data_IF_760801156701
#
_entry.id   IF_760801156701
#
_cell.length_a   1.000
_cell.length_b   1.000
_cell.length_c   1.000
_cell.angle_alpha   90.00
_cell.angle_beta   90.00
_cell.angle_gamma   90.00
#
_symmetry.space_group_name_H-M   'P 1'
#
loop_
_entity.id
_entity.type
_entity.pdbx_description
1 polymer ?
#
# COMPACT_ATOMS: atom_id res chain seq x y z
N UNK A 1 3.04 1.43 16.42
CA UNK A 1 3.41 1.28 14.58
C UNK A 1 3.49 2.66 13.87
N UNK A 2 2.97 3.71 13.90
CA UNK A 2 3.40 4.96 13.80
C UNK A 2 5.08 5.18 13.96
N UNK A 3 4.94 5.57 15.04
CA UNK A 3 6.67 5.62 15.60
C UNK A 3 7.88 4.91 15.28
N UNK A 4 7.69 3.28 14.79
CA UNK A 4 7.95 2.10 14.21
C UNK A 4 8.78 2.86 12.57
N UNK A 5 7.73 3.73 11.67
CA UNK A 5 7.57 4.08 10.42
C UNK A 5 8.75 5.73 10.70
N UNK A 6 8.42 5.74 11.35
CA UNK A 6 8.97 7.96 12.14
C UNK A 6 10.45 6.99 12.74
N UNK A 7 11.07 6.62 13.28
CA UNK A 7 11.87 6.05 14.23
C UNK A 7 13.11 5.29 12.51
N UNK A 8 12.55 5.04 11.64
CA UNK A 8 13.01 4.56 9.95
C UNK A 8 13.25 5.76 9.40
N UNK A 9 12.24 6.55 8.94
CA UNK A 9 12.73 7.70 8.24
C UNK A 9 11.79 9.07 9.17
N UNK A 10 12.17 10.13 9.49
CA UNK A 10 11.18 11.10 9.74
C UNK A 10 10.08 11.48 8.73
N UNK A 11 10.65 11.46 7.14
CA UNK A 11 9.52 11.85 6.17
C UNK A 11 8.40 10.99 5.98
N UNK A 12 8.09 9.81 6.65
CA UNK A 12 6.96 8.74 7.18
C UNK A 12 5.87 9.34 8.22
N UNK A 13 6.18 10.60 8.86
CA UNK A 13 5.57 11.45 9.68
C UNK A 13 4.43 11.55 8.74
N UNK A 14 4.27 12.22 7.83
CA UNK A 14 3.47 12.73 6.78
C UNK A 14 2.43 11.71 5.89
N UNK A 15 2.71 10.74 6.64
CA UNK A 15 1.79 9.49 5.76
C UNK A 15 0.77 8.52 6.89
N UNK A 16 0.77 9.61 7.97
CA UNK A 16 -0.37 9.58 8.94
C UNK A 16 -0.83 10.61 9.49
N UNK A 17 -2.67 10.16 9.45
CA UNK A 17 -3.09 11.18 10.25
C UNK A 17 -3.93 11.03 11.31
N UNK A 18 -4.07 11.59 12.21
CA UNK A 18 -4.45 11.58 13.85
C UNK A 18 -6.08 10.96 13.30
N UNK A 19 -6.71 9.72 14.28
CA UNK A 19 -7.66 9.15 13.89
C UNK A 19 -8.39 9.54 15.50
N UNK A 20 -9.76 8.96 15.87
CA UNK A 20 -10.59 8.56 17.09
C UNK A 20 -9.95 7.79 17.89
N UNK A 21 -10.01 7.94 19.49
CA UNK A 21 -9.04 7.19 20.02
C UNK A 21 -7.60 7.41 19.84
N UNK A 22 -7.21 7.86 20.09
CA UNK A 22 -5.52 8.17 19.66
C UNK A 22 -4.86 7.29 18.80
N UNK A 23 -5.86 6.81 17.55
CA UNK A 23 -5.35 5.84 16.45
C UNK A 23 -4.95 6.70 15.38
N UNK A 24 -4.37 6.30 14.23
CA UNK A 24 -3.55 6.53 13.33
C UNK A 24 -4.16 5.89 12.05
N UNK A 25 -4.31 6.61 10.52
CA UNK A 25 -4.85 6.61 9.67
C UNK A 25 -3.41 6.29 8.64
N UNK A 26 -2.89 5.46 8.60
CA UNK A 26 -1.59 4.92 7.29
C UNK A 26 -2.15 5.31 6.43
N UNK A 27 -1.58 5.84 5.16
CA UNK A 27 -1.18 5.68 3.59
C UNK A 27 -0.08 4.94 3.66
N UNK A 28 -0.22 4.06 3.24
CA UNK A 28 0.14 2.65 2.99
C UNK A 28 0.89 3.11 1.51
N UNK A 29 0.65 3.39 0.66
CA UNK A 29 0.93 3.91 -0.62
C UNK A 29 1.66 5.06 -0.44
N UNK A 30 1.92 5.88 0.17
CA UNK A 30 3.08 6.83 0.55
C UNK A 30 3.86 6.08 1.04
N UNK A 31 3.95 5.35 2.13
CA UNK A 31 4.95 4.84 3.06
C UNK A 31 5.88 3.84 1.78
N UNK A 32 5.07 3.41 1.07
CA UNK A 32 5.41 2.51 0.08
C UNK A 32 6.78 3.35 -0.99
N UNK A 33 5.83 4.55 -1.29
CA UNK A 33 6.65 5.63 -2.34
C UNK A 33 8.12 5.96 -1.76
N UNK A 34 8.03 6.30 -0.31
CA UNK A 34 8.97 6.77 0.38
C UNK A 34 10.48 6.12 0.67
N UNK A 35 9.91 4.75 0.76
CA UNK A 35 10.80 3.66 0.53
C UNK A 35 11.87 3.58 -0.56
N UNK A 36 10.89 3.11 -1.59
CA UNK A 36 11.10 2.67 -3.12
C UNK A 36 12.03 4.16 -3.82
N UNK A 37 11.68 5.13 -3.18
CA UNK A 37 12.49 6.29 -3.94
C UNK A 37 13.75 6.65 -2.99
N UNK A 38 13.37 5.80 -1.62
CA UNK A 38 15.36 5.70 -0.84
C UNK A 38 16.04 4.66 -1.71
N UNK A 39 15.66 3.58 -2.20
CA UNK A 39 16.14 2.58 -3.35
C UNK A 39 16.18 3.19 -4.93
N UNK A 40 15.96 4.92 -4.77
CA UNK A 40 16.69 5.22 -6.13
C UNK A 40 15.72 4.53 -7.50
N UNK A 41 14.29 4.10 -6.93
CA UNK A 41 13.20 3.32 -7.94
C UNK A 41 12.35 4.79 -8.42
N UNK A 42 12.98 4.82 -10.05
CA UNK A 42 12.37 6.34 -11.08
C UNK A 42 11.39 6.19 -11.08
N UNK A 43 10.15 5.13 -11.18
CA UNK A 43 8.95 5.60 -11.33
C UNK A 43 8.27 4.12 -10.44
N UNK A 44 6.99 4.89 -10.39
CA UNK A 44 6.08 3.91 -9.37
C UNK A 44 4.84 4.37 -9.32
N UNK A 45 4.02 3.20 -10.31
CA UNK A 45 2.69 3.23 -10.82
C UNK A 45 1.77 2.97 -9.88
N UNK A 46 0.39 2.97 -9.76
CA UNK A 46 -0.75 2.60 -9.39
C UNK A 46 -1.35 3.23 -7.97
N UNK A 47 -1.96 2.40 -6.89
CA UNK A 47 -1.85 2.76 -5.81
C UNK A 47 -2.91 3.74 -5.73
N UNK A 48 -4.21 3.55 -6.28
CA UNK A 48 -5.31 4.58 -6.17
C UNK A 48 -6.85 3.86 -5.72
N UNK A 49 -6.85 2.42 -5.71
CA UNK A 49 -7.23 1.89 -5.05
C UNK A 49 -7.52 1.55 -3.39
N UNK A 50 -8.73 1.10 -3.23
CA UNK A 50 -9.19 0.98 -1.43
C UNK A 50 -10.06 -0.34 -1.67
N UNK A 51 -9.52 -1.11 -0.80
CA UNK A 51 -9.98 -2.61 -1.12
C UNK A 51 -11.10 -2.58 -0.27
N UNK A 52 -11.54 -1.28 0.84
CA UNK A 52 -11.95 -1.26 2.21
C UNK A 52 -13.44 -0.52 1.15
N UNK A 53 -13.14 0.11 0.56
CA UNK A 53 -14.13 1.11 0.23
C UNK A 53 -14.79 0.58 -1.33
N UNK A 54 -14.28 -0.19 -1.95
CA UNK A 54 -14.71 -0.63 -3.32
C UNK A 54 -15.17 -2.51 -3.24
N UNK A 55 -16.25 -2.84 -2.39
CA UNK A 55 -16.70 -3.76 -2.20
C UNK A 55 -16.77 -4.89 -3.45
N UNK A 56 -16.87 -4.42 -4.58
CA UNK A 56 -17.82 -4.86 -5.68
C UNK A 56 -16.14 -5.54 -6.66
N UNK A 57 -14.90 -5.00 -5.95
CA UNK A 57 -13.98 -5.51 -7.01
C UNK A 57 -12.79 -6.12 -6.06
N UNK A 58 -13.15 -5.82 -4.33
CA UNK A 58 -12.14 -6.49 -4.04
C UNK A 58 -12.77 -7.43 -2.28
N UNK A 59 -12.38 -8.11 -2.36
CA UNK A 59 -12.37 -8.59 -0.63
C UNK A 59 -11.38 -7.84 0.28
N UNK A 60 -12.11 -7.65 1.45
CA UNK A 60 -11.23 -6.53 2.14
C UNK A 60 -11.58 -7.53 4.16
N UNK A 61 -10.34 -7.99 4.43
CA UNK A 61 -10.55 -8.47 5.86
C UNK A 61 -11.14 -7.08 6.78
N UNK A 62 -10.84 -6.28 6.76
CA UNK A 62 -10.91 -5.12 7.55
C UNK A 62 -12.51 -4.98 7.59
N UNK A 63 -13.13 -5.13 6.10
CA UNK A 63 -14.34 -4.66 6.12
C UNK A 63 -15.30 -6.01 6.18
N UNK A 64 -15.39 -7.44 5.96
CA UNK A 64 -15.89 -8.22 6.12
C UNK A 64 -15.56 -9.47 7.05
N UNK A 65 -14.25 -9.32 7.60
CA UNK A 65 -13.35 -10.35 8.56
C UNK A 65 -12.75 -11.97 7.53
N UNK A 66 -13.40 -12.78 8.17
CA UNK A 66 -13.14 -14.11 7.03
C UNK A 66 -14.12 -14.12 5.87
N UNK A 67 -13.36 -13.90 4.46
CA UNK A 67 -13.18 -13.54 3.70
C UNK A 67 -12.34 -14.27 2.71
N UNK A 68 -12.29 -14.24 1.14
CA UNK A 68 -11.71 -14.06 0.18
C UNK A 68 -9.89 -13.86 -0.03
N UNK A 69 -9.02 -14.20 -0.53
CA UNK A 69 -7.91 -13.46 -1.03
C UNK A 69 -7.70 -13.01 -2.55
N UNK A 70 -7.23 -12.33 -2.94
CA UNK A 70 -6.44 -11.51 -4.10
C UNK A 70 -5.28 -11.75 -3.98
N UNK A 71 -4.71 -12.16 -5.63
CA UNK A 71 -3.14 -12.45 -5.70
C UNK A 71 -3.02 -11.51 -6.54
N UNK A 72 -1.60 -10.75 -6.64
CA UNK A 72 -1.00 -9.74 -7.89
C UNK A 72 0.43 -10.67 -8.29
N UNK A 73 -0.23 -10.92 -9.43
CA UNK A 73 0.93 -11.79 -10.43
C UNK A 73 1.46 -11.19 -11.69
N UNK A 74 2.78 -11.19 -11.50
CA UNK A 74 3.73 -10.50 -13.00
C UNK A 74 4.35 -12.21 -13.31
N UNK A 75 4.76 -12.12 -14.63
CA UNK A 75 5.53 -12.87 -15.48
C UNK A 75 6.15 -12.31 -16.82
N UNK A 76 6.98 -12.88 -16.93
CA UNK A 76 7.99 -12.23 -18.01
C UNK A 76 7.30 -13.43 -19.01
N UNK A 77 6.58 -12.87 -20.63
CA UNK A 77 6.61 -13.59 -21.66
C UNK A 77 7.56 -13.82 -22.48
N UNK A 78 7.77 -14.74 -22.95
CA UNK A 78 8.62 -15.05 -24.26
C UNK A 78 8.08 -14.85 -24.93
N UNK A 79 9.21 -13.72 -26.30
CA UNK A 79 8.33 -13.10 -27.21
C UNK A 79 8.12 -14.26 -28.21
N UNK A 80 7.51 -14.61 -29.06
CA UNK A 80 7.50 -14.88 -30.48
C UNK A 80 8.47 -13.58 -31.13
N UNK A 81 9.90 -15.04 -32.06
CA UNK A 81 10.38 -14.49 -32.70
C UNK A 81 9.83 -14.44 -33.73
N UNK A 82 9.43 -13.73 -34.54
CA UNK A 82 8.40 -13.66 -36.03
C UNK A 82 9.97 -12.95 -36.89
#
# INVERSE_FOLDING_TARGET
MREAFVAHADEAAIAFRPAEQGKWLADIYRLARQRLAAFGVGFVGGGDYCTVSDPKRFYSYRRDGVTGRMASLIWLQQGELS
#
